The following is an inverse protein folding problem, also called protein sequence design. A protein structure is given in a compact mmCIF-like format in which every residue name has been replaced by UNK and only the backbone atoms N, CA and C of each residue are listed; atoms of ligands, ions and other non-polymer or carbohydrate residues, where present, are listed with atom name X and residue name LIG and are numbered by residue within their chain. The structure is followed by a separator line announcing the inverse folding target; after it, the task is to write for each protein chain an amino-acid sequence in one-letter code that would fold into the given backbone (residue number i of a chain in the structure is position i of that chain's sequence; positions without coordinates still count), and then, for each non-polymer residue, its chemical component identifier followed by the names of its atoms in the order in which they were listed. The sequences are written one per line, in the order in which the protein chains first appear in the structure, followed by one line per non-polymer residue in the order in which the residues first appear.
data_IF_255753847646
#
_entry.id   IF_255753847646
#
_cell.length_a   1.000
_cell.length_b   1.000
_cell.length_c   1.000
_cell.angle_alpha   90.00
_cell.angle_beta   90.00
_cell.angle_gamma   90.00
#
_symmetry.space_group_name_H-M   'P 1'
#
loop_
_entity.id
_entity.type
_entity.pdbx_description
1 polymer ?
#
# COMPACT_ATOMS: atom_id res chain seq x y z
N UNK A 1 14.49 7.48 22.35
CA UNK A 1 12.83 6.28 22.16
C UNK A 1 13.19 4.98 21.25
N UNK A 2 13.16 4.34 21.25
CA UNK A 2 12.69 3.07 20.34
C UNK A 2 12.24 3.10 19.33
N UNK A 3 12.29 2.60 18.03
CA UNK A 3 11.48 2.95 16.79
C UNK A 3 10.46 2.20 16.78
N UNK A 4 9.43 2.42 16.53
CA UNK A 4 8.04 1.34 16.90
C UNK A 4 8.00 0.46 15.84
N UNK A 5 7.72 -1.20 16.76
CA UNK A 5 7.95 -1.97 15.24
C UNK A 5 7.17 -2.23 14.60
N UNK A 6 6.09 -1.36 14.14
CA UNK A 6 5.33 -1.21 12.43
C UNK A 6 4.68 -0.20 12.11
N UNK A 7 4.79 0.45 11.70
CA UNK A 7 4.14 1.55 11.20
C UNK A 7 3.18 1.26 10.53
N UNK A 8 1.81 1.81 9.84
CA UNK A 8 0.86 1.53 9.05
C UNK A 8 0.70 3.23 8.32
N UNK A 9 0.48 2.84 7.18
CA UNK A 9 0.82 3.86 6.22
C UNK A 9 -0.99 4.24 5.41
N UNK A 10 -1.55 4.95 5.68
CA UNK A 10 -3.04 4.73 5.58
C UNK A 10 -3.61 6.39 4.81
N UNK A 11 -3.48 6.01 2.59
CA UNK A 11 -3.55 7.41 1.82
C UNK A 11 -4.85 7.46 2.25
N UNK A 12 -5.27 8.55 2.63
CA UNK A 12 -6.83 8.93 2.50
C UNK A 12 -7.41 9.98 1.49
N UNK A 13 -8.36 10.07 0.80
CA UNK A 13 -9.16 10.89 -0.14
C UNK A 13 -10.29 10.99 0.69
N UNK A 14 -11.34 11.71 0.79
CA UNK A 14 -12.59 12.27 1.27
C UNK A 14 -13.37 11.12 1.65
N UNK A 15 -12.70 10.73 3.21
CA UNK A 15 -12.45 9.29 3.72
C UNK A 15 -13.44 9.75 5.30
N UNK A 16 -13.65 10.89 5.60
CA UNK A 16 -13.75 11.23 6.55
C UNK A 16 -15.58 10.32 7.71
N UNK A 17 -15.81 9.48 6.47
CA UNK A 17 -17.16 8.49 7.28
C UNK A 17 -16.47 6.67 7.28
N UNK A 18 -15.36 6.73 6.61
CA UNK A 18 -14.62 5.32 6.61
C UNK A 18 -13.91 5.18 7.79
N UNK A 19 -12.71 6.11 7.54
CA UNK A 19 -11.49 6.07 8.31
C UNK A 19 -11.70 5.87 9.55
N UNK A 20 -12.58 6.63 10.57
CA UNK A 20 -13.57 6.12 12.30
C UNK A 20 -13.34 4.66 12.65
N UNK A 21 -13.85 4.06 11.59
CA UNK A 21 -14.25 2.53 11.47
C UNK A 21 -13.19 1.33 11.80
N UNK A 22 -12.18 2.07 10.21
CA UNK A 22 -10.83 1.31 10.05
C UNK A 22 -10.53 1.62 11.25
N UNK A 23 -9.97 3.01 11.81
CA UNK A 23 -9.20 3.34 13.09
C UNK A 23 -9.66 2.64 14.40
N UNK A 24 -10.61 1.92 14.51
CA UNK A 24 -11.05 1.85 15.71
C UNK A 24 -11.13 0.09 15.49
N UNK A 25 -11.04 -0.16 14.44
CA UNK A 25 -10.55 -1.90 14.06
C UNK A 25 -8.77 -2.13 14.56
N UNK A 26 -8.20 -1.24 14.09
CA UNK A 26 -6.60 -1.14 14.00
C UNK A 26 -6.57 -0.96 15.36
N UNK A 27 -7.28 0.05 16.60
CA UNK A 27 -6.66 -0.22 17.72
C UNK A 27 -7.42 -1.28 18.51
N UNK A 28 -9.06 -2.07 18.07
CA UNK A 28 -8.89 -3.23 18.42
C UNK A 28 -7.86 -4.36 18.39
N UNK A 29 -7.07 -4.47 17.21
CA UNK A 29 -6.57 -6.02 16.58
C UNK A 29 -5.01 -5.23 17.35
N UNK A 30 -4.49 -3.69 17.65
CA UNK A 30 -3.52 -3.55 18.73
C UNK A 30 -3.67 -4.37 19.93
N UNK A 31 -4.60 -3.53 21.18
CA UNK A 31 -4.61 -3.81 21.73
C UNK A 31 -5.26 -5.43 22.08
N UNK A 32 -5.77 -6.27 21.22
CA UNK A 32 -5.99 -7.81 21.39
C UNK A 32 -4.65 -8.21 21.39
N UNK A 33 -3.14 -7.62 20.83
CA UNK A 33 -1.82 -9.29 20.64
C UNK A 33 -1.40 -8.99 21.84
N UNK A 34 -1.36 -10.18 21.62
CA UNK A 34 -0.03 -10.99 22.84
C UNK A 34 1.19 -11.86 22.01
N UNK A 35 2.11 -11.18 21.82
CA UNK A 35 2.90 -10.14 23.11
C UNK A 35 2.40 -8.68 22.72
N UNK A 36 2.36 -7.70 23.06
CA UNK A 36 2.00 -6.53 22.30
C UNK A 36 3.13 -6.10 21.15
N UNK A 37 2.59 -5.09 20.32
CA UNK A 37 3.03 -4.77 19.07
C UNK A 37 3.27 -3.34 19.54
N UNK A 38 4.32 -2.27 19.52
CA UNK A 38 4.56 -1.05 19.13
C UNK A 38 4.10 -0.95 17.83
N UNK A 39 2.94 0.10 18.05
CA UNK A 39 2.95 1.01 16.34
C UNK A 39 2.92 2.30 16.56
N UNK A 40 2.96 3.06 15.22
CA UNK A 40 2.36 4.13 14.76
C UNK A 40 1.83 4.30 13.63
N UNK A 41 0.41 5.40 13.50
CA UNK A 41 0.23 5.42 12.55
C UNK A 41 0.36 6.65 11.67
N UNK A 42 0.48 6.68 10.08
CA UNK A 42 0.96 7.69 9.46
C UNK A 42 -0.30 7.71 8.44
N UNK A 43 -1.26 9.12 8.71
CA UNK A 43 -2.54 9.19 8.01
C UNK A 43 -1.88 10.21 6.96
N UNK A 44 -2.83 9.78 5.60
CA UNK A 44 -1.76 11.10 4.97
C UNK A 44 -3.66 11.20 3.99
N UNK A 45 -3.95 12.31 4.46
CA UNK A 45 -4.89 13.36 3.25
C UNK A 45 -4.44 13.78 2.22
N UNK A 46 -4.98 13.29 1.03
CA UNK A 46 -4.44 13.48 -0.27
C UNK A 46 -5.29 14.36 -0.95
N UNK A 47 -5.30 15.89 -0.18
CA UNK A 47 -6.28 17.03 -0.26
C UNK A 47 -7.65 17.07 -0.35
N UNK A 48 -8.24 16.73 0.86
CA UNK A 48 -9.58 16.02 0.71
C UNK A 48 -10.48 17.59 1.16
N UNK A 49 -11.84 17.26 0.21
CA UNK A 49 -12.33 18.05 0.77
C UNK A 49 -13.67 18.42 1.82
N UNK A 50 -13.67 17.02 2.34
CA UNK A 50 -14.33 16.61 3.60
C UNK A 50 -13.53 16.66 4.62
N UNK A 51 -13.88 16.30 5.71
CA UNK A 51 -13.12 16.68 7.24
C UNK A 51 -12.51 15.01 7.17
N UNK A 52 -11.64 14.77 6.47
CA UNK A 52 -10.89 13.55 6.86
C UNK A 52 -9.97 13.93 7.43
N UNK A 53 -9.30 14.68 7.14
CA UNK A 53 -7.70 15.01 8.28
C UNK A 53 -8.48 15.23 9.74
N UNK A 54 -9.56 16.20 10.01
CA UNK A 54 -9.46 16.02 11.42
C UNK A 54 -10.23 15.53 12.06
N UNK A 55 -10.84 14.37 11.52
CA UNK A 55 -11.64 13.02 11.78
C UNK A 55 -10.73 11.87 12.24
N UNK A 56 -9.31 11.68 11.13
CA UNK A 56 -8.35 10.97 11.41
C UNK A 56 -7.89 11.43 13.04
N UNK A 57 -7.56 12.84 12.93
CA UNK A 57 -7.05 13.27 14.41
C UNK A 57 -7.13 12.93 15.45
N UNK A 58 -8.70 13.53 15.20
CA UNK A 58 -9.55 13.29 16.43
C UNK A 58 -10.17 11.49 17.14
N UNK A 59 -10.29 10.75 15.81
CA UNK A 59 -10.41 9.12 16.11
C UNK A 59 -9.57 8.75 17.10
N UNK A 60 -7.81 8.93 15.94
CA UNK A 60 -6.95 8.52 16.67
C UNK A 60 -6.68 9.01 18.29
N UNK A 61 -6.64 10.21 18.74
CA UNK A 61 -6.20 10.66 20.07
C UNK A 61 -7.64 9.95 20.80
N UNK A 62 -8.46 9.83 20.30
CA UNK A 62 -9.84 9.05 21.12
C UNK A 62 -9.82 7.55 21.47
N UNK A 63 -8.82 6.66 20.51
CA UNK A 63 -8.32 5.47 20.92
C UNK A 63 -7.18 5.14 21.53
N UNK A 64 -6.73 6.71 21.85
CA UNK A 64 -5.21 6.35 22.43
C UNK A 64 -3.78 5.84 21.38
N UNK A 65 -4.21 5.89 19.92
CA UNK A 65 -3.04 5.84 18.71
C UNK A 65 -2.55 6.70 18.83
N UNK A 66 -0.84 6.53 18.87
CA UNK A 66 0.08 7.14 18.03
C UNK A 66 0.11 7.63 16.85
N UNK A 67 -0.60 8.56 16.20
CA UNK A 67 -0.64 8.94 15.18
C UNK A 67 0.05 10.17 14.49
N UNK A 68 0.31 10.18 13.39
CA UNK A 68 0.79 11.63 12.58
C UNK A 68 -0.09 11.67 11.83
N UNK A 69 -0.61 12.59 11.12
CA UNK A 69 -1.54 13.46 10.18
C UNK A 69 -0.82 14.33 9.11
N UNK A 70 -0.40 13.51 8.29
CA UNK A 70 0.12 14.94 6.88
C UNK A 70 -0.74 14.80 6.19
N UNK A 71 -1.27 16.19 5.77
CA UNK A 71 -2.19 16.77 4.51
C UNK A 71 -1.71 17.37 3.37
N UNK A 72 -2.14 16.81 2.51
CA UNK A 72 -1.69 17.63 1.50
C UNK A 72 -2.38 19.14 0.91
N UNK A 73 -2.18 20.23 0.31
CA UNK A 73 -2.97 21.19 -0.22
C UNK A 73 -4.21 21.25 -1.29
N UNK A 74 -3.76 20.19 -1.88
CA UNK A 74 -4.34 19.59 -2.81
C UNK A 74 -4.18 18.23 -3.06
N UNK A 75 -5.30 17.62 -4.26
CA UNK A 75 -5.17 15.94 -4.40
C UNK A 75 -3.77 16.11 -5.19
N UNK A 76 -2.84 15.07 -4.73
CA UNK A 76 -1.64 14.42 -5.61
C UNK A 76 -1.66 13.43 -6.50
N UNK A 77 -2.55 12.31 -5.30
CA UNK A 77 -2.48 11.16 -6.02
C UNK A 77 -2.07 9.71 -5.18
N UNK A 78 -2.75 9.17 -4.95
CA UNK A 78 -2.47 8.10 -4.01
C UNK A 78 -1.25 7.48 -3.94
N UNK A 79 -0.48 7.42 -5.00
CA UNK A 79 1.11 7.18 -4.93
C UNK A 79 2.07 7.83 -4.43
N UNK A 80 1.98 9.23 -4.28
CA UNK A 80 2.09 10.54 -3.49
C UNK A 80 1.75 10.44 -2.28
N UNK A 81 0.83 10.32 -1.64
CA UNK A 81 -0.08 9.82 -0.53
C UNK A 81 0.77 8.98 -0.18
N UNK A 82 1.19 7.38 -0.71
CA UNK A 82 1.89 6.73 -0.28
C UNK A 82 3.14 7.22 0.30
N UNK A 83 4.02 7.47 -0.56
CA UNK A 83 4.93 8.09 -0.66
C UNK A 83 5.77 8.77 0.68
N UNK A 84 4.82 9.73 0.74
CA UNK A 84 4.76 10.81 1.69
C UNK A 84 4.79 10.07 3.29
N UNK A 85 4.01 9.41 3.72
CA UNK A 85 3.49 8.33 4.38
C UNK A 85 5.06 7.18 4.91
N UNK A 86 5.51 6.58 3.70
CA UNK A 86 6.57 5.46 4.02
C UNK A 86 7.56 6.77 4.07
N UNK A 87 8.09 7.68 3.87
CA UNK A 87 9.34 8.51 4.01
C UNK A 87 9.14 9.02 5.06
N UNK A 88 7.70 9.79 5.79
CA UNK A 88 8.14 9.60 7.30
C UNK A 88 7.63 8.79 8.50
N UNK A 89 7.46 7.55 8.04
CA UNK A 89 7.41 5.83 8.81
C UNK A 89 8.85 5.97 9.65
N UNK A 90 8.42 5.64 11.21
CA UNK A 90 9.78 5.48 11.41
C UNK A 90 9.83 3.81 12.24
N UNK A 91 9.05 3.14 11.67
CA UNK A 91 8.36 1.68 12.34
C UNK A 91 9.89 0.81 11.62
N UNK A 92 9.94 -0.38 11.97
CA UNK A 92 10.94 -1.67 11.55
C UNK A 92 10.03 -2.17 10.60
N UNK A 93 8.77 -2.33 10.37
CA UNK A 93 8.45 -2.69 9.26
C UNK A 93 7.19 -1.67 8.78
N UNK A 94 7.03 -1.22 7.68
CA UNK A 94 6.19 -0.25 6.99
C UNK A 94 4.82 -0.94 5.97
N UNK A 95 3.72 -1.21 6.84
CA UNK A 95 2.39 -1.81 6.17
C UNK A 95 1.55 0.07 5.40
N UNK A 96 1.97 -0.59 4.47
CA UNK A 96 0.80 0.18 3.26
C UNK A 96 -0.37 -0.31 3.24
N UNK A 97 -1.63 0.10 3.92
CA UNK A 97 -2.74 -0.46 4.13
C UNK A 97 -4.26 0.45 3.43
N UNK A 98 -5.30 0.13 2.46
CA UNK A 98 -6.03 1.06 2.18
C UNK A 98 -6.87 1.92 3.28
N UNK A 99 -7.66 2.74 3.10
CA UNK A 99 -8.45 3.13 4.51
C UNK A 99 -9.42 3.11 4.54
N UNK A 100 -10.10 1.85 3.86
CA UNK A 100 -11.19 0.55 3.75
C UNK A 100 -10.84 -0.27 4.78
N UNK A 101 -10.06 -0.57 4.86
CA UNK A 101 -9.62 -1.86 5.35
C UNK A 101 -9.87 -3.32 4.63
N UNK A 102 -10.06 -2.86 2.93
CA UNK A 102 -10.65 -4.28 2.47
C UNK A 102 -9.88 -5.16 2.57
N UNK A 103 -8.81 -5.20 3.07
CA UNK A 103 -7.71 -6.15 3.16
C UNK A 103 -7.96 -6.15 5.24
N UNK A 104 -7.94 -7.52 5.61
CA UNK A 104 -8.62 -6.65 7.30
C UNK A 104 -6.80 -6.47 8.05
N UNK A 105 -6.72 -5.98 9.30
CA UNK A 105 -5.42 -5.92 9.39
C UNK A 105 -4.81 -6.97 10.12
N UNK A 106 -5.66 -7.99 10.71
CA UNK A 106 -5.26 -9.13 11.31
C UNK A 106 -4.33 -9.92 9.88
N UNK A 107 -4.56 -9.46 8.59
CA UNK A 107 -3.64 -10.66 7.96
C UNK A 107 -2.16 -9.96 7.84
N UNK A 108 -1.99 -8.88 8.30
CA UNK A 108 -0.59 -8.32 8.29
C UNK A 108 0.21 -9.32 9.07
N UNK A 109 0.06 -10.01 10.07
CA UNK A 109 0.52 -11.47 10.67
C UNK A 109 1.17 -12.38 9.25
N UNK A 110 0.07 -12.71 8.66
CA UNK A 110 1.05 -13.73 7.46
C UNK A 110 2.03 -12.49 6.76
N UNK A 111 1.80 -11.56 6.40
CA UNK A 111 2.97 -10.48 5.99
C UNK A 111 4.16 -10.74 6.41
N UNK A 112 3.87 -10.36 8.59
CA UNK A 112 4.88 -10.50 8.81
C UNK A 112 5.73 -12.05 9.05
N UNK A 113 4.60 -12.89 8.98
CA UNK A 113 5.62 -14.38 9.12
C UNK A 113 6.32 -15.03 8.06
N UNK A 114 6.00 -14.47 6.62
CA UNK A 114 6.41 -14.12 5.49
C UNK A 114 8.33 -14.05 5.29
N UNK A 115 8.47 -13.09 6.58
CA UNK A 115 10.19 -12.99 6.78
C UNK A 115 10.96 -11.88 5.63
N UNK A 116 9.97 -11.87 4.40
CA UNK A 116 10.48 -10.93 3.23
C UNK A 116 10.68 -9.56 3.63
N UNK A 117 11.78 -9.32 2.93
CA UNK A 117 11.92 -7.64 2.96
C UNK A 117 11.00 -6.87 2.49
N UNK A 118 10.55 -7.15 1.35
CA UNK A 118 8.75 -6.85 0.94
C UNK A 118 8.02 -8.30 0.85
N UNK A 119 6.80 -7.74 1.56
CA UNK A 119 5.43 -9.07 1.24
C UNK A 119 4.38 -8.21 1.05
N UNK A 120 3.76 -9.02 -0.03
CA UNK A 120 2.30 -8.64 -0.47
C UNK A 120 1.12 -9.45 -0.46
N UNK A 121 0.50 -8.56 0.12
CA UNK A 121 -1.31 -9.31 -0.23
C UNK A 121 -1.84 -9.52 -1.30
N UNK A 122 -2.07 -10.71 -1.44
CA UNK A 122 -2.74 -11.44 -2.94
C UNK A 122 -4.06 -12.08 -2.62
N UNK A 123 -4.76 -11.59 -4.17
CA UNK A 123 -6.16 -11.61 -4.27
C UNK A 123 -6.17 -13.28 -5.29
N UNK A 124 -5.36 -12.84 -6.02
CA UNK A 124 -4.34 -14.09 -6.85
C UNK A 124 -3.86 -15.46 -6.74
N UNK A 125 -3.39 -15.63 -5.47
CA UNK A 125 -2.76 -16.92 -5.05
C UNK A 125 -3.75 -18.10 -4.21
N UNK A 126 -4.84 -17.20 -3.79
CA UNK A 126 -6.18 -18.56 -3.17
C UNK A 126 -7.20 -17.41 -3.26
N UNK A 127 -8.05 -17.61 -4.05
CA UNK A 127 -9.75 -17.00 -4.75
C UNK A 127 -10.17 -16.89 -3.47
N UNK A 128 -10.50 -18.53 -3.13
CA UNK A 128 -11.42 -18.70 -2.03
C UNK A 128 -11.25 -17.60 -1.20
N UNK A 129 -10.48 -16.89 -0.55
CA UNK A 129 -10.35 -15.98 0.42
C UNK A 129 -10.85 -14.87 0.20
N UNK A 130 -11.14 -14.35 -1.39
CA UNK A 130 -11.84 -13.38 -1.82
C UNK A 130 -13.64 -13.46 -1.42
N UNK A 131 -14.43 -12.87 -0.78
CA UNK A 131 -15.49 -13.00 0.05
C UNK A 131 -16.76 -12.35 -0.51
N UNK A 132 -16.45 -11.43 -1.29
CA UNK A 132 -17.38 -11.13 -2.30
C UNK A 132 -17.13 -10.23 -3.49
N UNK A 133 -17.57 -11.38 -4.44
CA UNK A 133 -17.23 -11.30 -6.48
C UNK A 133 -17.28 -9.55 -6.53
N UNK A 134 -16.44 -9.51 -7.15
CA UNK A 134 -16.88 -8.36 -8.15
C UNK A 134 -17.70 -8.49 -9.85
N UNK A 135 -18.20 -7.68 -10.13
CA UNK A 135 -19.07 -7.42 -11.26
C UNK A 135 -17.78 -8.31 -12.33
N UNK A 136 -18.46 -9.38 -13.03
CA UNK A 136 -17.15 -10.27 -14.13
C UNK A 136 -16.79 -9.57 -15.03
N UNK A 137 -16.95 -8.39 -15.97
CA UNK A 137 -16.22 -7.26 -16.68
C UNK A 137 -15.35 -6.98 -15.68
N UNK A 138 -15.06 -6.40 -14.63
CA UNK A 138 -14.51 -5.68 -13.76
C UNK A 138 -12.85 -6.66 -13.34
N UNK A 139 -14.08 -7.86 -12.94
CA UNK A 139 -12.46 -9.33 -12.74
C UNK A 139 -11.28 -9.17 -14.31
N UNK A 140 -12.53 -9.21 -15.07
CA UNK A 140 -11.60 -9.51 -16.65
C UNK A 140 -10.71 -8.34 -16.98
N UNK A 141 -11.18 -7.18 -17.00
CA UNK A 141 -10.34 -5.92 -17.05
C UNK A 141 -8.88 -6.05 -15.92
N UNK A 142 -9.22 -6.61 -14.62
CA UNK A 142 -7.91 -6.88 -13.93
C UNK A 142 -7.34 -7.77 -14.14
N UNK A 143 -7.68 -8.89 -14.54
CA UNK A 143 -7.15 -9.94 -15.50
C UNK A 143 -5.82 -9.72 -16.27
N UNK A 144 -6.49 -8.94 -17.02
CA UNK A 144 -6.22 -8.61 -18.26
C UNK A 144 -4.88 -7.83 -18.20
N UNK A 145 -5.14 -6.82 -17.13
CA UNK A 145 -3.94 -5.36 -16.88
C UNK A 145 -3.25 -6.12 -15.65
N UNK A 146 -3.14 -7.50 -15.08
CA UNK A 146 -2.66 -7.92 -14.30
C UNK A 146 -1.61 -9.02 -15.04
N UNK A 147 -2.17 -9.88 -16.21
CA UNK A 147 -1.54 -10.10 -17.27
C UNK A 147 -0.53 -9.09 -17.74
N UNK A 148 -0.22 -8.35 -18.03
CA UNK A 148 0.12 -7.12 -19.17
C UNK A 148 1.30 -6.94 -17.73
N UNK A 149 1.09 -6.39 -16.69
CA UNK A 149 2.10 -6.52 -15.66
C UNK A 149 2.96 -7.19 -15.39
N UNK A 150 2.48 -8.21 -15.65
CA UNK A 150 3.26 -9.81 -15.32
C UNK A 150 4.37 -10.01 -16.43
N UNK A 151 3.88 -9.69 -17.69
CA UNK A 151 4.65 -9.86 -19.00
C UNK A 151 6.01 -8.80 -18.72
N UNK A 152 5.27 -7.53 -18.73
CA UNK A 152 5.76 -5.88 -19.45
C UNK A 152 7.30 -5.66 -17.75
N UNK A 153 6.24 -5.77 -16.46
CA UNK A 153 7.12 -4.68 -15.50
C UNK A 153 7.20 -6.18 -14.63
N UNK A 154 6.68 -6.54 -13.73
CA UNK A 154 7.34 -7.94 -12.64
C UNK A 154 6.68 -9.14 -12.94
N UNK A 155 7.20 -9.75 -13.71
CA UNK A 155 7.37 -11.27 -13.38
C UNK A 155 7.01 -12.21 -12.89
N UNK A 156 5.92 -13.00 -12.36
CA UNK A 156 5.92 -14.20 -11.07
C UNK A 156 5.25 -13.89 -9.84
N UNK A 157 4.48 -12.46 -10.03
CA UNK A 157 3.58 -12.05 -8.91
C UNK A 157 2.20 -11.76 -10.16
N UNK A 158 1.27 -12.47 -8.74
CA UNK A 158 -0.10 -12.78 -9.35
C UNK A 158 -1.50 -11.43 -9.28
N UNK A 159 -0.83 -10.67 -7.83
CA UNK A 159 -1.67 -9.30 -7.71
C UNK A 159 -0.60 -8.33 -7.44
N UNK A 160 -0.03 -7.70 -8.49
CA UNK A 160 0.39 -6.29 -8.08
C UNK A 160 -0.49 -5.12 -7.68
N UNK A 161 -1.86 -5.42 -7.46
CA UNK A 161 -2.42 -4.62 -7.05
C UNK A 161 -3.10 -3.91 -5.85
N UNK A 162 -2.86 -5.50 -5.12
CA UNK A 162 -3.37 -5.18 -3.74
C UNK A 162 -2.70 -4.37 -3.26
N UNK A 163 -3.79 -3.57 -2.20
CA UNK A 163 -3.44 -2.22 -1.05
C UNK A 163 -3.01 -2.44 0.20
N UNK A 164 -2.68 -3.62 0.36
CA UNK A 164 -1.68 -3.80 1.54
C UNK A 164 -0.18 -5.05 1.09
N UNK A 165 0.21 -4.03 1.59
CA UNK A 165 1.82 -4.06 1.32
C UNK A 165 2.48 -3.91 2.33
N UNK A 166 3.76 -5.21 3.00
CA UNK A 166 4.32 -4.71 3.99
C UNK A 166 5.83 -4.68 3.30
N UNK A 167 6.75 -3.64 3.78
CA UNK A 167 7.85 -3.14 3.14
C UNK A 167 8.85 -3.27 4.79
N UNK A 168 10.13 -4.12 5.08
CA UNK A 168 11.23 -3.82 6.30
C UNK A 168 11.63 -1.99 5.98
N UNK A 169 11.95 -1.24 7.08
CA UNK A 169 12.10 -0.27 7.09
C UNK A 169 13.34 0.34 5.77
N UNK A 170 14.44 -0.71 5.42
CA UNK A 170 15.43 -0.20 4.83
C UNK A 170 14.89 -0.23 3.04
N UNK A 171 14.06 -1.57 2.50
CA UNK A 171 13.44 -1.33 1.35
C UNK A 171 12.43 -0.62 1.16
N UNK A 172 11.99 0.08 2.55
CA UNK A 172 10.67 0.73 2.15
C UNK A 172 11.66 2.44 1.97
N UNK A 173 12.40 2.54 2.62
CA UNK A 173 13.07 4.16 2.37
C UNK A 173 13.75 4.20 0.90
N UNK A 174 14.75 2.82 0.69
CA UNK A 174 15.30 2.46 -0.52
C UNK A 174 14.17 2.91 -1.63
N UNK A 175 13.12 2.41 -2.06
CA UNK A 175 11.92 2.08 -2.95
C UNK A 175 11.42 3.39 -3.10
N UNK A 176 11.22 3.86 -1.85
CA UNK A 176 10.41 5.29 -2.22
C UNK A 176 10.71 6.05 -2.22
N UNK A 177 12.02 6.48 -2.05
CA UNK A 177 12.89 7.63 -2.53
C UNK A 177 12.83 7.79 -3.63
N UNK A 178 13.02 6.71 -4.61
CA UNK A 178 13.14 6.40 -6.00
C UNK A 178 11.84 6.70 -6.45
N UNK A 179 10.67 6.41 -6.25
CA UNK A 179 9.43 5.96 -6.47
C UNK A 179 9.11 7.59 -6.88
N UNK A 180 8.46 7.91 -8.25
CA UNK A 180 7.93 8.85 -8.68
C UNK A 180 6.23 8.57 -9.26
N UNK A 181 6.03 8.21 -9.21
CA UNK A 181 4.57 7.71 -9.31
C UNK A 181 3.68 8.11 -8.99
N UNK A 182 2.49 9.18 -8.93
CA UNK A 182 1.87 9.71 -7.88
C UNK A 182 0.32 9.58 -7.70
N UNK A 183 -0.06 8.63 -8.80
CA UNK A 183 -1.23 7.80 -8.79
C UNK A 183 -1.56 6.41 -8.47
N UNK A 184 -2.66 5.84 -9.30
CA UNK A 184 -2.57 4.05 -9.34
C UNK A 184 -2.09 3.38 -9.70
N UNK A 185 -0.90 3.45 -10.36
CA UNK A 185 0.17 2.95 -10.88
C UNK A 185 1.50 2.43 -9.92
N UNK A 186 1.71 3.27 -9.10
CA UNK A 186 2.58 3.30 -8.16
C UNK A 186 3.38 1.93 -7.63
N UNK A 187 1.73 1.37 -7.54
CA UNK A 187 2.03 0.14 -6.93
C UNK A 187 3.04 -0.98 -7.70
N UNK A 188 3.08 -0.82 -9.20
CA UNK A 188 4.02 -1.45 -10.13
C UNK A 188 5.08 -1.11 -10.27
N UNK A 189 5.57 0.71 -9.91
CA UNK A 189 6.50 1.04 -9.54
C UNK A 189 7.29 0.56 -8.19
N UNK A 190 6.71 0.52 -7.59
CA UNK A 190 7.14 0.60 -6.18
C UNK A 190 8.02 -1.32 -6.08
N UNK A 191 7.47 -1.90 -6.97
CA UNK A 191 7.17 -3.74 -6.64
C UNK A 191 8.66 -3.98 -8.56
N UNK A 192 8.31 -3.17 -8.94
CA UNK A 192 9.33 -2.65 -9.93
C UNK A 192 10.80 -2.77 -9.39
N UNK A 193 11.36 -1.07 -8.70
CA UNK A 193 12.02 -0.75 -8.25
C UNK A 193 12.36 -2.11 -6.90
N UNK A 194 11.69 -2.17 -6.20
CA UNK A 194 12.13 -3.46 -4.94
C UNK A 194 12.88 -4.66 -6.03
N UNK A 195 12.55 -5.02 -6.64
CA UNK A 195 13.22 -6.09 -7.61
C UNK A 195 14.31 -5.66 -8.44
N UNK A 196 14.52 -4.14 -8.82
CA UNK A 196 15.62 -3.87 -9.72
C UNK A 196 16.88 -3.25 -8.47
N UNK A 197 16.06 -2.98 -7.11
CA UNK A 197 16.78 -3.38 -5.50
C UNK A 197 17.75 -4.16 -5.36
N UNK A 198 17.21 -5.54 -5.56
CA UNK A 198 17.44 -6.71 -5.51
C UNK A 198 16.85 -7.37 -4.30
N UNK A 199 15.30 -6.99 -4.18
CA UNK A 199 14.72 -7.20 -2.48
C UNK A 199 14.04 -8.62 -3.12
N UNK A 200 13.97 -9.48 -2.15
CA UNK A 200 12.76 -10.52 -2.61
C UNK A 200 11.42 -9.83 -2.32
N UNK A 201 10.67 -10.61 -2.74
CA UNK A 201 9.36 -10.43 -2.59
C UNK A 201 8.60 -11.15 -2.38
N UNK A 202 7.74 -11.66 -1.14
CA UNK A 202 6.97 -12.84 -1.03
C UNK A 202 5.02 -12.29 -1.27
N UNK A 203 4.47 -13.06 -2.07
CA UNK A 203 3.11 -13.31 -2.68
C UNK A 203 2.53 -13.82 -1.28
N UNK A 204 1.57 -13.53 -0.77
CA UNK A 204 0.78 -13.73 0.61
C UNK A 204 -0.37 -14.17 0.01
N UNK A 205 -1.20 -15.19 0.14
CA UNK A 205 -2.70 -14.95 -0.02
C UNK A 205 -3.54 -14.41 1.44
N UNK A 206 -4.15 -13.49 0.93
CA UNK A 206 -4.66 -12.75 1.77
C UNK A 206 -6.74 -12.39 1.97
N UNK A 207 -7.02 -12.43 3.32
CA UNK A 207 -8.46 -12.47 3.15
C UNK A 207 -8.99 -10.66 2.43
N UNK A 208 -10.11 -10.88 1.01
CA UNK A 208 -10.30 -9.46 0.89
C UNK A 208 -11.87 -9.51 1.22
N UNK A 209 -12.09 -8.23 1.17
CA UNK A 209 -13.59 -7.82 1.10
C UNK A 209 -13.45 -6.71 0.05
N UNK A 210 -14.61 -6.99 -0.93
CA UNK A 210 -14.85 -6.30 -1.51
C UNK A 210 -15.70 -4.47 -1.18
N UNK A 211 -15.22 -3.34 -1.12
CA UNK A 211 -16.18 -2.27 -0.56
C UNK A 211 -16.55 -1.63 -2.23
N UNK A 212 -18.19 -1.55 -1.81
CA UNK A 212 -19.23 -0.87 -2.72
C UNK A 212 -18.65 0.17 -3.46
N UNK A 213 -17.77 0.82 -2.71
CA UNK A 213 -18.13 2.56 -2.87
C UNK A 213 -16.38 2.75 -3.21
N UNK A 214 -16.03 2.20 -4.23
CA UNK A 214 -14.60 1.94 -5.22
C UNK A 214 -14.58 3.11 -5.80
N UNK A 215 -13.94 4.17 -5.80
CA UNK A 215 -13.71 5.61 -6.71
C UNK A 215 -12.79 5.11 -7.71
N UNK A 216 -12.19 3.74 -8.02
CA UNK A 216 -11.40 3.59 -9.37
C UNK A 216 -12.29 3.97 -10.58
N UNK A 217 -12.46 4.89 -11.34
CA UNK A 217 -12.59 5.17 -12.39
C UNK A 217 -12.08 4.13 -13.64
N UNK A 218 -13.44 4.14 -14.68
CA UNK A 218 -13.41 3.19 -15.89
C UNK A 218 -12.80 4.31 -16.48
N UNK A 219 -11.42 4.57 -16.59
CA UNK A 219 -11.14 5.24 -18.22
C UNK A 219 -9.54 4.87 -17.74
N UNK A 220 -9.30 4.41 -19.02
CA UNK A 220 -7.65 4.41 -19.33
C UNK A 220 -7.10 3.00 -19.28
N UNK A 221 -7.85 1.63 -20.39
CA UNK A 221 -6.88 0.64 -20.64
C UNK A 221 -5.47 0.81 -21.49
N UNK A 222 -5.76 2.08 -22.54
CA UNK A 222 -4.19 2.35 -23.50
C UNK A 222 -3.48 3.55 -22.42
N UNK A 223 -4.25 4.20 -21.95
CA UNK A 223 -3.18 4.76 -20.94
C UNK A 223 -2.43 3.88 -19.59
N UNK A 224 -3.07 2.96 -19.51
CA UNK A 224 -2.92 1.96 -18.10
C UNK A 224 -1.81 1.16 -18.85
N UNK A 225 -1.59 1.02 -20.04
CA UNK A 225 -1.09 0.16 -21.21
C UNK A 225 0.34 1.23 -21.24
N UNK A 226 0.28 2.41 -21.58
CA UNK A 226 1.24 3.56 -21.94
C UNK A 226 2.14 3.52 -20.56
N UNK A 227 1.35 3.72 -19.47
CA UNK A 227 1.97 4.04 -17.79
C UNK A 227 3.19 2.95 -17.76
N UNK A 228 2.88 1.64 -17.84
CA UNK A 228 3.60 0.59 -18.04
C UNK A 228 4.86 0.40 -18.36
N UNK A 229 4.91 1.03 -19.84
CA UNK A 229 6.02 1.15 -20.69
C UNK A 229 6.73 2.42 -19.96
N UNK A 230 6.03 3.62 -19.49
CA UNK A 230 7.35 4.31 -18.90
C UNK A 230 7.45 4.79 -17.53
N UNK A 231 6.77 3.42 -16.72
CA UNK A 231 7.48 3.13 -15.13
C UNK A 231 8.54 2.29 -15.75
N UNK A 232 8.77 1.52 -16.53
CA UNK A 232 9.38 0.47 -16.61
C UNK A 232 11.02 1.49 -16.95
N UNK A 233 10.85 2.47 -17.94
CA UNK A 233 11.54 3.27 -18.20
C UNK A 233 12.46 4.11 -17.34
N UNK A 234 11.30 4.57 -16.74
CA UNK A 234 11.68 6.04 -15.78
C UNK A 234 12.47 4.96 -14.43
N UNK A 235 11.93 3.69 -13.85
CA UNK A 235 12.59 2.92 -13.15
C UNK A 235 13.97 2.41 -13.55
N UNK A 236 14.48 2.34 -14.96
CA UNK A 236 15.71 1.45 -15.52
C UNK A 236 16.70 2.65 -15.74
N UNK A 237 15.87 4.44 -15.80
CA UNK A 237 16.73 5.26 -15.53
C UNK A 237 16.99 5.80 -14.39
N UNK A 238 16.23 5.85 -13.39
CA UNK A 238 16.48 5.83 -12.08
C UNK A 238 17.66 4.76 -11.13
N UNK A 239 17.08 3.52 -11.45
CA UNK A 239 18.55 2.60 -11.09
C UNK A 239 19.72 2.94 -11.88
N UNK A 240 20.11 3.30 -13.22
CA UNK A 240 21.17 3.69 -13.65
C UNK A 240 22.11 4.86 -13.27
N UNK A 241 20.86 6.11 -12.45
CA UNK A 241 21.61 7.17 -11.81
C UNK A 241 21.88 6.89 -10.74
N UNK A 242 21.41 6.20 -9.56
CA UNK A 242 21.57 5.70 -8.54
C UNK A 242 21.64 4.73 -8.21
N UNK A 243 22.64 3.90 -8.65
CA UNK A 243 22.61 2.24 -8.12
C UNK A 243 22.43 1.95 -6.80
N UNK A 244 22.15 0.58 -6.98
CA UNK A 244 21.89 -0.12 -5.32
C UNK A 244 23.64 -0.18 -5.18
N UNK A 245 23.24 0.09 -3.33
CA UNK A 245 24.95 -0.51 -2.74
C UNK A 245 25.42 -1.71 -3.28
N UNK A 246 26.44 -2.42 -3.69
CA UNK A 246 26.59 -3.32 -4.26
C UNK A 246 26.65 -4.63 -3.16
N UNK A 247 25.99 -5.80 -3.18
CA UNK A 247 25.35 -6.78 -2.38
C UNK A 247 27.07 -6.83 -1.54
N UNK A 248 26.61 -7.12 -0.55
CA UNK A 248 27.22 -7.75 1.37
C UNK A 248 27.58 -9.02 0.78
#
# INVERSE_FOLDING_TARGET
MTAPALSLVIPAYNEEKRLPVSLARIADWLGSRTPAISAELVVVDDGSADRTAAVAEKTAAGLGLTARVIRFPENRGKGAAVRAGVLESAGEHVLVTDADLSTPIEEVDKLLAAGAPVAIGSRGVDTTLVKQRQPLFRVASGKVFNLLVRVLAVSGIRDTQCGFKLFRRDAAREVFSRATVDRFAFDVEALLLARRLGYAIAEVPVLWFNSPDTRVGFGGGLEAFAALFRIRWQVARTIRRNPPAPAA
#
